data_IF_799963156576
#
_entry.id   IF_799963156576
#
_cell.length_a   1.000
_cell.length_b   1.000
_cell.length_c   1.000
_cell.angle_alpha   90.00
_cell.angle_beta   90.00
_cell.angle_gamma   90.00
#
_symmetry.space_group_name_H-M   'P 1'
#
loop_
_entity.id
_entity.type
_entity.pdbx_description
1 polymer ?
#
# COMPACT_ATOMS: atom_id res chain seq x y z
N UNK A 1 -40.62 -27.99 -21.25
CA UNK A 1 -39.74 -28.44 -21.37
C UNK A 1 -38.42 -28.16 -21.49
N UNK A 2 -38.19 -27.73 -22.90
CA UNK A 2 -37.12 -26.86 -23.14
C UNK A 2 -36.69 -25.53 -22.91
N UNK A 3 -37.84 -25.31 -22.21
CA UNK A 3 -37.34 -23.18 -22.15
C UNK A 3 -36.77 -23.33 -20.96
N UNK A 4 -36.86 -24.35 -19.63
CA UNK A 4 -36.71 -24.32 -18.26
C UNK A 4 -35.28 -25.13 -18.37
N UNK A 5 -34.50 -25.68 -19.09
CA UNK A 5 -33.10 -25.45 -19.18
C UNK A 5 -32.00 -24.58 -20.06
N UNK A 6 -32.76 -23.97 -20.69
CA UNK A 6 -31.49 -22.30 -21.09
C UNK A 6 -31.79 -21.37 -19.83
N UNK A 7 -32.83 -21.39 -18.88
CA UNK A 7 -32.41 -20.70 -17.61
C UNK A 7 -31.23 -21.57 -16.47
N UNK A 8 -31.04 -22.59 -16.43
CA UNK A 8 -30.05 -23.56 -15.70
C UNK A 8 -29.02 -22.82 -16.08
N UNK A 9 -28.81 -22.41 -17.47
CA UNK A 9 -27.13 -22.45 -18.11
C UNK A 9 -26.74 -21.00 -18.03
N UNK A 10 -27.65 -20.25 -17.71
CA UNK A 10 -27.24 -18.83 -17.65
C UNK A 10 -26.93 -18.47 -15.87
N UNK A 11 -27.26 -19.28 -14.96
CA UNK A 11 -26.69 -18.94 -13.50
C UNK A 11 -25.34 -19.60 -12.81
N UNK A 12 -24.71 -20.42 -14.15
CA UNK A 12 -23.65 -20.78 -13.72
C UNK A 12 -22.20 -19.48 -13.66
N UNK A 13 -22.94 -18.31 -14.77
CA UNK A 13 -21.54 -17.70 -15.06
C UNK A 13 -21.33 -16.09 -13.60
N UNK A 14 -22.48 -16.33 -12.80
CA UNK A 14 -22.04 -15.44 -11.30
C UNK A 14 -21.14 -15.84 -11.00
N UNK A 15 -20.58 -16.71 -10.62
CA UNK A 15 -19.24 -16.76 -9.64
C UNK A 15 -17.76 -16.56 -9.97
N UNK A 16 -17.52 -15.95 -11.20
CA UNK A 16 -16.08 -15.03 -10.95
C UNK A 16 -16.23 -14.18 -10.04
N UNK A 17 -15.86 -14.78 -8.96
CA UNK A 17 -15.16 -13.92 -7.98
C UNK A 17 -13.94 -12.89 -8.50
N UNK A 18 -14.03 -12.22 -8.92
CA UNK A 18 -12.29 -11.32 -8.77
C UNK A 18 -11.47 -11.27 -7.93
N UNK A 19 -10.98 -12.56 -6.81
CA UNK A 19 -9.88 -12.93 -6.42
C UNK A 19 -9.13 -12.24 -7.05
N UNK A 20 -8.26 -10.83 -6.93
CA UNK A 20 -6.77 -10.30 -7.13
C UNK A 20 -6.13 -11.29 -6.45
N UNK A 21 -5.55 -12.07 -7.01
CA UNK A 21 -4.19 -12.95 -6.70
C UNK A 21 -3.47 -11.87 -6.86
N UNK A 22 -2.95 -11.27 -5.54
CA UNK A 22 -1.39 -10.07 -5.76
C UNK A 22 -0.59 -11.34 -5.63
N UNK A 23 0.11 -11.22 -6.53
CA UNK A 23 0.97 -12.08 -6.63
C UNK A 23 2.27 -11.25 -6.26
N UNK A 24 2.69 -10.99 -5.24
CA UNK A 24 4.03 -10.76 -4.27
C UNK A 24 4.73 -10.05 -4.83
N UNK A 25 4.37 -8.46 -4.94
CA UNK A 25 5.10 -7.38 -5.27
C UNK A 25 4.36 -6.22 -4.58
N UNK A 26 4.58 -5.62 -4.02
CA UNK A 26 4.50 -4.15 -3.31
C UNK A 26 3.84 -3.49 -4.33
N UNK A 27 2.87 -2.55 -4.55
CA UNK A 27 2.37 -1.75 -5.09
C UNK A 27 2.10 -0.27 -4.95
N UNK A 28 2.28 0.18 -6.18
CA UNK A 28 2.80 2.28 -6.10
C UNK A 28 1.42 2.42 -6.19
N UNK A 29 1.42 3.43 -5.50
CA UNK A 29 0.19 4.40 -5.25
C UNK A 29 0.80 6.14 -5.21
N UNK A 30 0.08 6.51 -5.15
CA UNK A 30 -0.31 7.75 -5.52
C UNK A 30 -0.41 8.82 -4.36
N UNK A 31 -0.53 9.74 -3.94
CA UNK A 31 -0.44 10.55 -2.97
C UNK A 31 -2.31 10.46 -3.09
N UNK A 32 -2.65 10.93 -3.63
CA UNK A 32 -4.15 10.74 -3.48
C UNK A 32 -4.48 9.55 -2.93
N UNK A 33 -4.28 8.35 -3.86
CA UNK A 33 -4.77 7.10 -3.64
C UNK A 33 -4.36 6.29 -2.38
N UNK A 34 -3.35 7.18 -1.68
CA UNK A 34 -2.90 6.50 -0.22
C UNK A 34 -4.10 7.30 0.34
N UNK A 35 -4.27 8.78 0.15
CA UNK A 35 -5.23 9.45 1.15
C UNK A 35 -6.56 8.63 0.64
N UNK A 36 -7.13 8.34 -0.33
CA UNK A 36 -8.48 7.28 -0.37
C UNK A 36 -8.74 6.11 0.29
N UNK A 37 -7.53 5.37 0.48
CA UNK A 37 -7.09 4.01 1.25
C UNK A 37 -7.05 4.43 2.80
N UNK A 38 -6.71 5.80 3.06
CA UNK A 38 -6.64 5.75 4.79
C UNK A 38 -8.31 6.11 5.03
N UNK A 39 -9.20 6.71 4.07
CA UNK A 39 -10.76 6.83 4.05
C UNK A 39 -11.99 5.72 3.94
N UNK A 40 -10.96 4.73 3.80
CA UNK A 40 -11.57 3.54 3.21
C UNK A 40 -12.49 2.96 4.26
N UNK A 41 -13.63 2.89 4.17
CA UNK A 41 -14.64 2.63 5.51
C UNK A 41 -14.43 0.82 5.82
N UNK A 42 -13.79 0.05 4.93
CA UNK A 42 -13.64 -1.52 5.69
C UNK A 42 -11.71 -1.50 6.11
N UNK A 43 -11.61 -0.19 6.49
CA UNK A 43 -10.40 0.22 7.89
C UNK A 43 -9.47 -1.24 7.47
N UNK A 44 -8.81 -1.78 6.27
CA UNK A 44 -7.94 -2.79 6.20
C UNK A 44 -6.63 -2.53 6.53
N UNK A 45 -5.88 -3.56 6.93
CA UNK A 45 -4.62 -3.02 7.79
C UNK A 45 -3.96 -3.34 6.46
N UNK A 46 -2.29 -2.30 6.26
CA UNK A 46 -1.63 -2.08 5.29
C UNK A 46 -0.66 -1.52 6.16
N UNK A 47 0.58 -1.78 5.19
CA UNK A 47 2.26 -1.13 5.21
C UNK A 47 2.21 -0.25 4.05
N UNK A 48 2.72 0.79 4.29
CA UNK A 48 3.06 1.65 3.38
C UNK A 48 4.89 2.38 3.50
N UNK A 49 5.41 2.55 2.86
CA UNK A 49 6.62 2.54 2.68
C UNK A 49 7.10 3.54 1.39
N UNK A 50 7.39 5.02 1.98
CA UNK A 50 7.81 6.22 1.27
C UNK A 50 9.47 6.00 0.72
N UNK A 51 9.56 5.94 -0.31
CA UNK A 51 10.82 5.74 -1.16
C UNK A 51 11.04 7.21 -2.19
N UNK A 52 12.48 7.03 -2.64
CA UNK A 52 12.97 8.24 -3.99
C UNK A 52 13.89 7.19 -4.93
N UNK A 53 13.08 7.87 -6.42
CA UNK A 53 14.22 6.93 -7.18
C UNK A 53 15.84 7.57 -6.92
N UNK A 54 16.17 8.36 -6.33
CA UNK A 54 17.73 8.53 -6.49
C UNK A 54 17.92 8.50 -5.01
N UNK A 55 17.52 7.13 -4.07
CA UNK A 55 17.51 7.14 -2.80
C UNK A 55 18.88 5.63 -2.65
N UNK A 56 19.93 5.14 -2.33
CA UNK A 56 20.82 4.16 -2.37
C UNK A 56 20.40 3.33 -1.34
N UNK A 57 19.59 4.19 0.17
CA UNK A 57 19.14 3.19 1.07
C UNK A 57 18.04 2.57 0.76
N UNK A 58 16.96 3.11 -0.39
CA UNK A 58 15.48 2.80 -0.38
C UNK A 58 16.03 1.95 -1.56
N UNK A 59 16.89 1.67 -2.10
CA UNK A 59 16.59 0.52 -3.08
C UNK A 59 17.38 -0.70 -2.55
N UNK A 60 18.37 -0.73 -1.38
CA UNK A 60 18.51 -1.52 -0.45
C UNK A 60 17.28 -2.31 0.22
N UNK A 61 16.53 -1.07 0.52
CA UNK A 61 15.37 -1.09 1.48
C UNK A 61 14.17 -2.39 0.55
N UNK A 62 13.65 -1.85 -0.39
CA UNK A 62 13.25 -2.57 -1.49
C UNK A 62 13.36 -3.98 -1.38
N UNK A 63 14.52 -4.56 -1.58
CA UNK A 63 15.11 -5.75 -1.38
C UNK A 63 14.36 -6.55 0.35
N UNK A 64 14.63 -5.90 1.11
CA UNK A 64 13.87 -5.85 2.09
C UNK A 64 12.41 -6.69 2.58
N UNK A 65 12.11 -5.28 1.63
CA UNK A 65 10.25 -5.21 1.94
C UNK A 65 10.06 -6.51 0.70
N UNK A 66 10.78 -7.28 -0.21
CA UNK A 66 10.18 -8.41 -1.01
C UNK A 66 10.36 -9.62 -0.40
N UNK A 67 11.61 -9.66 0.24
CA UNK A 67 12.22 -10.78 1.25
C UNK A 67 11.03 -11.02 2.07
N UNK A 68 9.91 -10.11 2.59
CA UNK A 68 9.07 -10.10 3.91
C UNK A 68 7.49 -10.08 2.84
N UNK A 69 6.95 -9.57 2.09
CA UNK A 69 5.73 -9.48 1.41
C UNK A 69 5.20 -10.82 1.26
N UNK A 70 6.39 -11.96 0.60
CA UNK A 70 5.76 -13.59 0.62
C UNK A 70 5.18 -13.68 1.97
N UNK A 71 5.62 -13.35 3.45
CA UNK A 71 5.49 -13.73 4.37
C UNK A 71 4.43 -13.18 5.28
N UNK A 72 3.71 -11.73 4.68
CA UNK A 72 2.94 -11.30 5.86
C UNK A 72 1.69 -11.26 5.08
N UNK A 73 0.71 -11.07 6.04
CA UNK A 73 -0.36 -11.22 5.63
C UNK A 73 -1.26 -10.20 5.12
N UNK A 74 -0.72 -9.14 4.87
CA UNK A 74 -1.36 -7.91 4.98
C UNK A 74 -0.42 -6.76 3.46
N UNK A 75 -0.96 -6.29 2.88
CA UNK A 75 -0.96 -6.02 1.76
C UNK A 75 0.24 -4.65 1.63
N UNK A 76 1.09 -4.73 0.94
CA UNK A 76 2.68 -3.43 0.94
C UNK A 76 2.05 -2.70 -0.20
N UNK A 77 2.35 -1.50 0.13
CA UNK A 77 2.45 -0.62 -1.06
C UNK A 77 3.39 0.78 -0.62
N UNK A 78 3.74 1.21 -1.87
CA UNK A 78 4.78 2.25 -1.77
C UNK A 78 4.18 3.60 -2.41
N UNK A 79 5.12 4.52 -2.09
CA UNK A 79 5.11 5.95 -2.67
C UNK A 79 6.19 6.63 -2.69
N UNK A 80 6.18 6.79 -4.49
CA UNK A 80 7.21 7.70 -4.48
C UNK A 80 7.63 9.40 -4.27
N UNK A 81 8.16 9.83 -3.56
CA UNK A 81 8.37 10.96 -3.48
C UNK A 81 9.02 12.04 -4.76
N UNK A 82 9.39 11.73 -5.66
CA UNK A 82 10.17 12.09 -6.69
C UNK A 82 9.12 12.71 -7.55
N UNK A 83 8.03 13.24 -7.01
CA UNK A 83 6.77 14.01 -7.73
C UNK A 83 7.16 15.31 -8.03
N UNK A 84 7.40 15.38 -9.00
CA UNK A 84 7.48 17.00 -9.81
C UNK A 84 6.95 18.18 -9.08
N UNK A 85 7.99 18.80 -8.40
CA UNK A 85 7.50 19.74 -7.64
C UNK A 85 6.79 21.03 -7.76
N UNK A 86 6.37 21.14 -9.36
CA UNK A 86 5.55 21.59 -9.91
C UNK A 86 3.96 21.56 -9.48
N UNK A 87 3.59 20.27 -9.58
CA UNK A 87 2.25 19.89 -9.60
C UNK A 87 2.03 20.07 -8.12
N UNK A 88 1.00 20.66 -8.38
CA UNK A 88 0.10 21.73 -6.82
C UNK A 88 -0.60 20.14 -6.09
N UNK A 89 -1.36 19.67 -6.88
CA UNK A 89 -2.35 18.14 -6.45
C UNK A 89 -1.62 17.29 -5.86
N UNK A 90 -0.28 16.80 -6.19
CA UNK A 90 0.32 16.23 -5.53
C UNK A 90 1.01 16.80 -4.36
N UNK A 91 1.64 17.85 -4.19
CA UNK A 91 1.96 18.88 -3.76
C UNK A 91 0.82 18.82 -2.08
N UNK A 92 0.13 19.03 -2.26
CA UNK A 92 -1.39 19.15 -1.72
C UNK A 92 -1.14 17.59 -0.75
N UNK A 93 -1.84 16.84 -1.59
CA UNK A 93 -1.80 15.53 -1.12
C UNK A 93 -0.30 14.97 -0.35
N UNK A 94 0.65 15.03 -0.40
CA UNK A 94 1.73 14.76 0.71
C UNK A 94 1.82 15.61 1.57
N UNK A 95 1.29 16.91 1.45
CA UNK A 95 0.77 17.81 2.79
C UNK A 95 -0.13 17.07 3.76
N UNK A 96 -1.05 16.65 3.02
CA UNK A 96 -2.34 16.23 3.77
C UNK A 96 -2.22 14.86 4.49
N UNK A 97 -1.29 14.25 3.56
CA UNK A 97 -0.80 12.46 4.53
C UNK A 97 0.19 13.37 5.28
N UNK A 98 0.76 14.04 5.30
CA UNK A 98 1.51 14.24 6.39
C UNK A 98 1.14 14.70 7.90
N UNK A 99 -0.19 15.48 7.49
CA UNK A 99 -1.07 15.25 9.03
C UNK A 99 -1.33 14.19 9.43
N UNK A 100 -1.04 13.15 9.00
CA UNK A 100 -1.41 11.59 9.10
C UNK A 100 -0.39 10.91 10.00
N UNK A 101 0.72 11.02 8.68
CA UNK A 101 2.18 10.26 9.35
C UNK A 101 2.95 11.24 10.09
N UNK A 102 2.81 11.77 10.26
CA UNK A 102 3.98 13.33 10.37
C UNK A 102 4.74 13.60 9.68
N UNK A 103 5.44 14.68 9.79
CA UNK A 103 6.82 15.33 8.66
C UNK A 103 7.64 14.19 8.37
N UNK A 104 7.68 13.41 7.53
CA UNK A 104 8.51 12.69 7.15
C UNK A 104 9.72 13.02 6.12
N UNK A 105 10.86 13.07 7.08
CA UNK A 105 12.07 14.11 7.56
C UNK A 105 13.38 13.01 6.96
N UNK A 106 13.14 11.34 6.96
CA UNK A 106 14.57 10.39 5.95
C UNK A 106 13.62 9.76 5.03
N UNK A 107 14.35 9.14 4.13
CA UNK A 107 13.87 7.62 3.42
C UNK A 107 14.53 6.84 3.49
N UNK A 108 14.40 5.55 3.26
CA UNK A 108 13.10 4.97 3.29
C UNK A 108 12.16 5.53 4.65
N UNK A 109 10.60 5.81 4.54
CA UNK A 109 9.98 5.77 5.66
C UNK A 109 8.81 4.84 5.75
N UNK A 110 8.51 3.91 6.44
CA UNK A 110 7.34 3.02 7.01
C UNK A 110 6.78 3.32 8.15
N UNK A 111 5.27 2.75 7.32
CA UNK A 111 4.17 3.05 8.22
C UNK A 111 3.25 1.99 8.02
N UNK A 112 2.81 1.62 8.98
CA UNK A 112 1.75 0.18 9.54
C UNK A 112 0.19 0.95 10.00
N UNK A 113 -0.70 0.94 9.62
CA UNK A 113 -1.51 1.43 9.58
C UNK A 113 -2.42 0.12 10.03
N UNK A 114 -3.37 -0.02 10.79
CA UNK A 114 -3.65 -1.25 11.37
C UNK A 114 -5.01 -0.81 11.97
N UNK A 115 -6.06 -1.37 10.91
CA UNK A 115 -7.50 -1.24 10.95
C UNK A 115 -7.72 0.43 10.61
N UNK A 116 -7.00 0.71 9.52
CA UNK A 116 -6.89 2.56 9.41
C UNK A 116 -6.69 3.71 10.38
N UNK A 117 -5.83 2.98 11.29
CA UNK A 117 -5.37 3.83 12.07
C UNK A 117 -3.71 3.77 11.90
N UNK A 118 -3.14 4.95 12.15
CA UNK A 118 -1.55 4.77 12.70
C UNK A 118 -1.43 4.94 14.14
N UNK A 119 -0.65 4.08 14.56
CA UNK A 119 0.00 4.19 15.94
C UNK A 119 1.77 4.95 16.07
N UNK A 120 1.87 5.67 16.70
CA UNK A 120 3.36 6.38 16.82
C UNK A 120 4.74 5.23 16.55
N UNK A 121 4.09 4.07 17.91
CA UNK A 121 4.95 2.70 17.37
C UNK A 121 5.00 2.22 15.82
N UNK A 122 4.36 2.60 15.27
CA UNK A 122 3.75 1.86 13.72
C UNK A 122 4.82 2.33 12.76
N UNK A 123 5.26 3.95 13.10
CA UNK A 123 6.28 4.86 12.06
C UNK A 123 7.18 4.67 12.73
N UNK A 124 8.26 3.99 10.86
CA UNK A 124 9.42 3.92 11.36
C UNK A 124 10.42 4.66 10.31
N UNK A 125 11.73 5.64 10.61
CA UNK A 125 12.45 6.61 9.39
C UNK A 125 13.48 5.38 9.26
N UNK A 126 14.17 5.49 8.15
CA UNK A 126 15.18 5.31 7.78
C UNK A 126 15.13 3.08 7.13
N UNK A 127 16.28 2.77 6.95
CA UNK A 127 16.46 1.33 6.67
C UNK A 127 16.42 0.52 7.68
N UNK A 128 15.02 -0.56 7.31
CA UNK A 128 15.27 -1.36 8.77
C UNK A 128 15.95 -2.50 7.93
N UNK A 129 15.84 -3.28 9.01
CA UNK A 129 16.33 -4.99 8.79
C UNK A 129 15.11 -6.01 8.83
N UNK A 130 15.30 -6.87 8.47
CA UNK A 130 13.66 -7.85 7.90
C UNK A 130 13.56 -8.41 9.69
N UNK A 131 14.39 -8.78 10.60
CA UNK A 131 14.00 -8.31 11.93
C UNK A 131 13.44 -7.67 12.08
N UNK A 132 13.69 -5.99 12.02
CA UNK A 132 12.66 -5.01 12.70
C UNK A 132 11.63 -4.46 11.81
N UNK A 133 11.02 -5.21 11.12
CA UNK A 133 9.97 -4.85 10.38
C UNK A 133 8.91 -6.08 10.75
N UNK A 134 9.39 -7.17 11.11
CA UNK A 134 8.62 -8.34 11.43
C UNK A 134 8.26 -8.21 13.29
N UNK A 135 8.70 -7.39 13.91
CA UNK A 135 8.23 -7.28 15.05
C UNK A 135 7.13 -6.65 15.19
#
# INVERSE_FOLDING_TARGET
>A
MKKVLLCLFCMMFFLQGCGKDHEGEPIELTPQEVLVRLQDPKKNSFMLYITSDNCYSCDEYEKVIQEIEEKTPFEIYYLKMDTNEEDTDIKQAVEELQITTGKIQSLPSTFYFYQGSLLPENSKEGYLEKKDLLK
#
